data_IF_398078298541
#
_entry.id   IF_398078298541
#
_cell.length_a   1.000
_cell.length_b   1.000
_cell.length_c   1.000
_cell.angle_alpha   90.00
_cell.angle_beta   90.00
_cell.angle_gamma   90.00
#
_symmetry.space_group_name_H-M   'P 1'
#
loop_
_entity.id
_entity.type
_entity.pdbx_description
1 polymer ?
#
# COMPACT_ATOMS: atom_id res chain seq x y z
N UNK A 1 -2.14 -9.96 4.75
CA UNK A 1 -1.03 -9.28 4.24
C UNK A 1 0.53 -10.06 3.63
N UNK A 2 1.32 -10.11 2.66
CA UNK A 2 2.42 -10.05 1.99
C UNK A 2 3.69 -9.43 2.47
N UNK A 3 4.45 -9.73 3.30
CA UNK A 3 5.74 -9.05 3.36
C UNK A 3 6.55 -9.08 2.52
N UNK A 4 6.81 -7.74 1.93
CA UNK A 4 8.37 -7.76 0.88
C UNK A 4 9.35 -7.25 1.24
N UNK A 5 10.39 -6.93 0.51
CA UNK A 5 11.69 -6.65 0.64
C UNK A 5 11.66 -5.34 -0.07
N UNK A 6 12.20 -4.16 -0.30
CA UNK A 6 12.37 -2.98 -0.91
C UNK A 6 12.70 -3.50 -2.21
N UNK A 7 13.34 -5.14 -2.40
CA UNK A 7 13.79 -4.88 -4.05
C UNK A 7 12.61 -5.39 -4.46
N UNK A 8 11.80 -6.60 -3.72
CA UNK A 8 10.41 -7.09 -4.05
C UNK A 8 9.44 -5.96 -4.56
N UNK A 9 9.35 -5.20 -3.91
CA UNK A 9 8.36 -3.73 -4.00
C UNK A 9 8.27 -2.59 -4.81
N UNK A 10 9.97 -2.50 -5.62
CA UNK A 10 10.03 -2.02 -6.55
C UNK A 10 9.84 -2.47 -7.76
N UNK A 11 10.23 -4.08 -8.15
CA UNK A 11 9.77 -4.56 -8.95
C UNK A 11 8.62 -4.62 -9.56
N UNK A 12 7.58 -4.85 -8.39
CA UNK A 12 6.12 -4.93 -8.68
C UNK A 12 5.65 -3.37 -9.19
N UNK A 13 6.18 -2.28 -7.93
CA UNK A 13 6.16 -0.75 -8.62
C UNK A 13 6.18 -0.85 -10.16
N UNK A 14 7.52 -1.23 -10.83
CA UNK A 14 8.03 -1.22 -12.20
C UNK A 14 7.34 -1.74 -13.23
N UNK A 15 6.89 -3.03 -12.36
CA UNK A 15 5.64 -3.87 -13.70
C UNK A 15 4.40 -2.45 -13.39
N UNK A 16 4.24 -2.33 -12.56
CA UNK A 16 2.78 -1.61 -12.74
C UNK A 16 2.83 -0.41 -13.39
N UNK A 17 3.67 0.33 -13.64
CA UNK A 17 4.31 1.27 -14.63
C UNK A 17 4.34 0.96 -15.73
N UNK A 18 4.59 -0.09 -16.00
CA UNK A 18 5.26 -0.69 -17.41
C UNK A 18 3.24 -1.12 -18.00
N UNK A 19 2.67 -1.89 -17.49
CA UNK A 19 1.12 -1.63 -17.72
C UNK A 19 0.44 -0.62 -18.23
N UNK A 20 0.97 0.50 -17.06
CA UNK A 20 -0.09 1.50 -16.86
C UNK A 20 0.55 2.31 -18.53
N UNK A 21 1.78 2.00 -18.80
CA UNK A 21 2.21 2.95 -20.27
C UNK A 21 1.55 2.10 -21.28
N UNK A 22 1.25 0.69 -21.13
CA UNK A 22 0.29 -0.13 -22.10
C UNK A 22 -0.95 0.41 -22.47
N UNK A 23 -1.48 0.75 -21.35
CA UNK A 23 -3.38 0.89 -21.43
C UNK A 23 -3.51 -0.48 -21.01
N UNK A 24 -2.89 -1.40 -20.40
CA UNK A 24 -2.98 -2.33 -19.88
C UNK A 24 -3.68 -2.41 -18.54
N UNK A 25 -4.92 -3.38 -17.94
CA UNK A 25 -4.92 -3.60 -16.89
C UNK A 25 -4.51 -4.31 -15.76
N UNK A 26 -4.14 -4.16 -14.31
CA UNK A 26 -3.43 -4.70 -13.47
C UNK A 26 -3.94 -4.41 -12.15
N UNK A 27 -3.33 -5.03 -11.39
CA UNK A 27 -4.23 -4.86 -10.01
C UNK A 27 -3.01 -3.73 -9.15
N UNK A 28 -4.07 -2.66 -8.12
CA UNK A 28 -3.24 -1.76 -8.20
C UNK A 28 -2.33 -2.36 -6.72
N UNK A 29 -1.06 -1.83 -6.55
CA UNK A 29 -0.09 -1.95 -5.33
C UNK A 29 -0.21 -1.40 -4.20
N UNK A 30 -1.13 -2.20 -3.60
CA UNK A 30 -1.21 -1.31 -1.87
C UNK A 30 -0.27 -1.90 -1.11
N UNK A 31 0.46 -1.26 -0.48
CA UNK A 31 1.86 -1.69 0.64
C UNK A 31 0.99 -0.88 2.11
N UNK A 32 0.75 -1.77 3.31
CA UNK A 32 1.59 -1.13 4.73
C UNK A 32 2.33 -0.91 4.93
N UNK A 33 2.78 0.43 5.26
CA UNK A 33 4.27 0.76 5.77
C UNK A 33 4.36 1.19 7.01
N UNK A 34 5.09 0.32 8.38
CA UNK A 34 5.16 0.26 9.46
C UNK A 34 6.46 0.08 10.05
N UNK A 35 6.70 0.13 11.36
CA UNK A 35 8.10 0.08 11.76
C UNK A 35 7.84 -1.17 13.38
N UNK A 36 8.79 -1.71 13.13
CA UNK A 36 8.43 -2.58 14.53
C UNK A 36 8.20 -1.70 15.69
N UNK A 37 7.49 -2.37 16.95
CA UNK A 37 7.58 -2.00 18.61
C UNK A 37 6.70 -0.45 18.25
N UNK A 38 6.25 -0.06 17.14
CA UNK A 38 5.27 0.62 17.22
C UNK A 38 3.80 0.20 17.02
N UNK A 39 2.87 0.92 18.51
CA UNK A 39 1.65 0.50 19.31
C UNK A 39 0.58 0.83 18.28
N UNK A 40 0.24 2.15 17.55
CA UNK A 40 -0.38 2.51 16.73
C UNK A 40 -0.36 1.88 15.19
N UNK A 41 1.12 1.15 14.95
CA UNK A 41 0.89 0.20 13.70
C UNK A 41 0.68 -0.75 14.14
N UNK A 42 0.43 -1.90 15.09
CA UNK A 42 0.16 -2.69 15.56
C UNK A 42 -1.64 -2.90 15.78
N UNK A 43 -2.12 -1.65 16.04
CA UNK A 43 -3.63 -1.45 15.77
C UNK A 43 -4.52 -1.61 14.29
N UNK A 44 -3.42 -0.58 13.92
CA UNK A 44 -3.60 -0.48 12.27
C UNK A 44 -3.70 -1.99 11.26
N UNK A 45 -2.69 -2.79 11.58
CA UNK A 45 -2.45 -4.13 11.01
C UNK A 45 -3.68 -4.79 11.49
N UNK A 46 -4.86 -4.74 12.97
CA UNK A 46 -5.53 -5.70 13.20
C UNK A 46 -6.83 -5.34 12.15
N UNK A 47 -7.04 -3.81 12.00
CA UNK A 47 -7.97 -3.69 11.49
C UNK A 47 -8.16 -3.44 9.75
N UNK A 48 -6.80 -3.51 9.12
CA UNK A 48 -6.11 -4.02 8.24
C UNK A 48 -6.55 -6.03 7.61
N UNK A 49 -6.49 -6.65 8.65
CA UNK A 49 -6.78 -7.75 8.51
C UNK A 49 -7.97 -8.57 8.63
N UNK A 50 -9.02 -7.10 9.10
CA UNK A 50 -10.37 -7.22 9.00
C UNK A 50 -10.83 -6.94 7.55
N UNK A 51 -9.85 -5.94 6.71
CA UNK A 51 -10.09 -5.02 5.51
C UNK A 51 -9.78 -6.19 4.78
N UNK A 52 -9.24 -7.22 4.88
CA UNK A 52 -8.83 -8.31 3.81
C UNK A 52 -9.93 -9.34 3.59
N UNK A 53 -10.45 -9.46 4.89
CA UNK A 53 -12.01 -10.49 4.88
C UNK A 53 -12.77 -9.88 4.33
N UNK A 54 -12.94 -8.63 4.34
CA UNK A 54 -14.39 -7.40 3.59
C UNK A 54 -14.30 -6.94 2.04
N UNK A 55 -12.68 -6.97 1.64
CA UNK A 55 -12.15 -6.73 0.76
C UNK A 55 -11.28 -7.87 -0.25
N UNK A 56 -11.87 -9.03 -0.36
CA UNK A 56 -11.15 -10.51 -0.55
C UNK A 56 -10.36 -10.49 -1.91
N UNK A 57 -11.07 -9.60 -2.93
CA UNK A 57 -10.08 -9.58 -3.89
C UNK A 57 -8.69 -9.19 -3.88
N UNK A 58 -8.29 -8.14 -3.17
CA UNK A 58 -7.11 -6.95 -2.92
C UNK A 58 -6.26 -7.63 -2.08
N UNK A 59 -4.79 -7.91 -2.74
CA UNK A 59 -4.05 -8.27 -1.71
C UNK A 59 -3.23 -7.48 -1.21
N UNK A 60 -2.99 -6.74 -0.19
CA UNK A 60 -2.74 -6.01 0.94
C UNK A 60 -0.80 -6.45 0.51
N UNK A 61 0.41 -5.79 0.38
CA UNK A 61 1.70 -6.42 0.68
C UNK A 61 1.89 -5.16 2.85
N UNK A 62 2.86 -5.48 2.94
CA UNK A 62 3.56 -5.12 4.04
C UNK A 62 4.94 -4.71 4.10
N UNK A 63 5.42 -4.08 4.55
CA UNK A 63 6.99 -3.60 4.57
C UNK A 63 7.31 -2.60 5.91
N UNK A 64 8.48 -2.73 6.43
CA UNK A 64 9.06 -2.33 7.21
C UNK A 64 10.08 -1.28 7.08
N UNK A 65 9.10 0.20 7.13
CA UNK A 65 10.11 1.08 6.41
C UNK A 65 11.78 1.20 6.93
N UNK A 66 12.37 0.66 8.13
CA UNK A 66 13.32 0.82 8.24
C UNK A 66 14.49 0.11 7.10
N UNK A 67 13.58 -0.78 6.45
CA UNK A 67 14.30 -1.47 5.20
C UNK A 67 13.78 -0.89 3.56
N UNK A 68 13.38 0.34 3.61
CA UNK A 68 12.90 0.94 2.48
C UNK A 68 13.12 2.30 2.52
N UNK A 69 14.24 2.63 2.18
CA UNK A 69 15.10 4.42 2.52
C UNK A 69 14.14 4.55 0.93
N UNK A 70 14.83 3.81 -0.03
CA UNK A 70 14.64 4.02 -1.59
C UNK A 70 13.02 4.66 -1.54
N UNK A 71 11.65 3.60 -1.12
CA UNK A 71 10.34 3.84 -0.86
C UNK A 71 10.32 5.28 -0.58
N UNK A 72 10.69 5.31 0.89
CA UNK A 72 10.32 6.91 2.01
C UNK A 72 10.98 7.72 1.07
N UNK A 73 12.09 8.05 0.51
CA UNK A 73 12.65 8.99 -0.19
C UNK A 73 11.99 8.99 -1.79
N UNK A 74 10.97 8.10 -2.50
CA UNK A 74 10.46 8.27 -3.70
C UNK A 74 8.57 8.86 -3.40
N UNK A 75 8.30 8.49 -2.26
CA UNK A 75 6.68 8.75 -2.12
C UNK A 75 6.86 9.62 -0.97
N UNK A 76 8.15 10.39 -0.62
CA UNK A 76 7.83 11.17 0.77
C UNK A 76 7.03 10.91 1.40
N UNK A 77 7.23 9.46 2.46
CA UNK A 77 6.32 8.66 3.51
C UNK A 77 6.85 9.82 4.64
N UNK A 78 5.81 10.66 5.30
CA UNK A 78 6.34 11.15 6.61
C UNK A 78 6.09 10.71 7.84
N UNK A 79 4.94 9.28 7.87
CA UNK A 79 5.10 9.21 9.31
C UNK A 79 4.54 7.25 8.79
N UNK A 80 4.59 6.55 10.03
CA UNK A 80 3.69 5.22 9.99
C UNK A 80 2.60 5.51 11.29
N UNK A 81 1.58 4.68 11.27
CA UNK A 81 1.66 3.68 9.83
C UNK A 81 0.84 4.48 8.82
N UNK A 82 1.23 4.10 7.13
CA UNK A 82 0.58 4.31 6.52
C UNK A 82 0.44 3.24 5.32
N UNK A 83 -0.57 3.36 4.75
CA UNK A 83 -1.44 3.05 3.30
C UNK A 83 -0.59 3.54 2.41
N UNK A 84 0.24 2.76 1.17
CA UNK A 84 0.46 3.30 -0.03
C UNK A 84 -0.08 3.13 -1.12
N UNK A 85 -0.71 3.30 -1.92
CA UNK A 85 -1.54 2.83 -2.76
C UNK A 85 -1.15 2.89 -4.22
N UNK A 86 -0.59 2.55 -5.33
CA UNK A 86 -0.25 3.00 -6.94
C UNK A 86 -0.89 1.92 -7.90
N UNK A 87 -2.03 3.01 -8.58
CA UNK A 87 -2.98 2.37 -9.60
C UNK A 87 -2.41 2.78 -10.76
N UNK A 88 -2.69 1.19 -11.81
CA UNK A 88 -2.54 0.71 -12.77
C UNK A 88 -2.60 2.13 -14.03
N UNK A 89 -3.40 3.13 -13.51
CA UNK A 89 -3.85 4.19 -15.06
C UNK A 89 -2.64 4.80 -15.15
N UNK A 90 -2.32 4.95 -16.39
CA UNK A 90 -0.78 5.98 -16.70
C UNK A 90 -1.46 7.40 -16.34
N UNK A 91 -0.66 8.25 -15.78
CA UNK A 91 -0.22 9.46 -14.99
C UNK A 91 -1.13 9.04 -13.72
N UNK A 92 -1.33 8.68 -12.33
CA UNK A 92 -1.90 7.95 -11.63
C UNK A 92 -0.62 8.46 -10.70
N UNK A 93 -1.68 9.57 -10.07
CA UNK A 93 -1.17 9.80 -8.60
C UNK A 93 -0.93 8.95 -7.62
N UNK A 94 0.66 8.24 -7.37
CA UNK A 94 0.15 7.72 -5.91
C UNK A 94 -0.58 8.37 -4.80
N UNK A 95 -1.49 7.38 -3.70
CA UNK A 95 -2.51 7.63 -2.99
C UNK A 95 -1.84 7.16 -1.33
N UNK A 96 -1.59 8.28 -0.30
CA UNK A 96 -1.09 7.62 0.87
C UNK A 96 -2.27 7.96 1.98
N UNK A 97 -2.48 7.37 2.61
CA UNK A 97 -4.10 7.21 3.72
C UNK A 97 -2.46 6.95 5.18
N UNK A 98 -2.27 7.97 5.77
CA UNK A 98 -1.87 8.45 7.23
C UNK A 98 -2.55 7.97 8.17
N UNK A 99 -3.70 8.69 8.60
CA UNK A 99 -5.09 7.82 9.49
C UNK A 99 -5.69 6.73 9.46
N UNK A 100 -5.56 5.89 10.35
CA UNK A 100 -6.21 5.02 9.71
C UNK A 100 -7.58 4.61 10.88
N UNK A 101 -8.44 5.74 10.77
CA UNK A 101 -9.14 5.93 11.93
C UNK A 101 -10.77 4.60 12.73
N UNK A 102 -10.75 4.12 10.82
CA UNK A 102 -12.04 2.85 11.42
C UNK A 102 -11.33 1.78 10.56
N UNK A 103 -11.70 0.91 10.83
CA UNK A 103 -12.23 -0.17 9.42
C UNK A 103 -12.61 0.11 8.19
N UNK A 104 -13.69 1.07 8.25
CA UNK A 104 -14.41 1.32 7.17
C UNK A 104 -13.64 2.23 6.38
N UNK A 105 -12.79 3.37 7.08
CA UNK A 105 -11.64 4.54 6.11
C UNK A 105 -11.21 3.42 5.61
N UNK A 106 -10.02 2.57 5.91
CA UNK A 106 -9.23 2.08 5.37
C UNK A 106 -10.04 1.37 3.81
N UNK A 107 -11.02 0.42 4.14
CA UNK A 107 -12.16 -0.17 3.58
C UNK A 107 -12.24 0.64 2.33
N UNK A 108 -12.69 1.81 2.41
CA UNK A 108 -13.12 3.20 1.52
C UNK A 108 -11.78 3.54 0.64
N UNK A 109 -10.49 3.82 1.16
CA UNK A 109 -9.74 3.82 0.49
C UNK A 109 -8.72 2.82 -0.33
N UNK A 110 -8.85 1.59 -0.04
CA UNK A 110 -8.73 0.39 -0.83
C UNK A 110 -9.69 0.16 -1.75
N UNK A 111 -11.14 0.29 -1.46
CA UNK A 111 -11.88 0.27 -2.85
C UNK A 111 -11.64 1.76 -3.87
N UNK A 112 -11.53 3.03 -3.27
CA UNK A 112 -11.43 4.30 -4.07
C UNK A 112 -9.55 3.84 -5.16
N UNK A 113 -9.19 2.72 -5.32
CA UNK A 113 -7.56 2.56 -6.30
C UNK A 113 -8.09 1.52 -6.86
N UNK A 114 -8.99 0.85 -6.84
CA UNK A 114 -9.59 -0.34 -7.42
C UNK A 114 -9.72 0.37 -8.81
N UNK A 115 -9.55 0.25 -10.35
CA UNK A 115 -9.89 -0.09 -11.13
C UNK A 115 -11.54 0.37 -11.33
#
# INVERSE_FOLDING_TARGET
>A
MIEVTQRELVERLEWQERMAKRDMEADPVIVFLHTPLCGTCAAARKMIEIVEHVVPDMKLLEADVNFLPGIVERYQIRSVPALLAVQSSAGAVPAVLYRMGSVQDIASFVRSVKP
#
